data_IF_831108008742
#
_entry.id   IF_831108008742
#
_cell.length_a   1.000
_cell.length_b   1.000
_cell.length_c   1.000
_cell.angle_alpha   90.00
_cell.angle_beta   90.00
_cell.angle_gamma   90.00
#
_symmetry.space_group_name_H-M   'P 1'
#
loop_
_entity.id
_entity.type
_entity.pdbx_description
1 polymer ?
#
# COMPACT_ATOMS: atom_id res chain seq x y z
N UNK A 1 -16.03 2.90 11.79
CA UNK A 1 -15.78 3.87 10.22
C UNK A 1 -14.75 4.54 10.46
N UNK A 2 -13.44 4.27 10.68
CA UNK A 2 -11.92 4.50 10.96
C UNK A 2 -10.67 4.74 9.74
N UNK A 3 -11.04 3.18 8.61
CA UNK A 3 -10.65 2.96 7.74
C UNK A 3 -10.94 3.94 6.45
N UNK A 4 -12.10 3.76 6.48
CA UNK A 4 -12.66 4.57 5.23
C UNK A 4 -12.13 6.21 5.40
N UNK A 5 -11.83 6.85 6.13
CA UNK A 5 -10.87 7.82 6.36
C UNK A 5 -9.18 8.14 5.96
N UNK A 6 -8.79 6.96 6.44
CA UNK A 6 -7.49 6.65 6.03
C UNK A 6 -7.05 6.07 4.43
N UNK A 7 -8.02 5.57 3.76
CA UNK A 7 -8.13 5.41 2.91
C UNK A 7 -8.15 6.74 1.81
N UNK A 8 -9.06 7.92 2.26
CA UNK A 8 -9.19 8.77 1.63
C UNK A 8 -7.99 9.54 1.60
N UNK A 9 -7.52 9.73 2.91
CA UNK A 9 -6.34 10.26 3.27
C UNK A 9 -5.00 9.92 2.35
N UNK A 10 -5.00 8.60 2.51
CA UNK A 10 -3.50 8.10 1.79
C UNK A 10 -4.12 8.07 0.21
N UNK A 11 -4.90 8.10 -0.64
CA UNK A 11 -5.19 8.83 -1.95
C UNK A 11 -4.36 9.97 -2.12
N UNK A 12 -5.54 10.90 -1.19
CA UNK A 12 -4.86 12.13 -1.57
C UNK A 12 -3.56 12.68 -1.63
N UNK A 13 -2.76 12.08 -0.24
CA UNK A 13 -1.31 12.37 0.28
C UNK A 13 -0.26 11.79 -1.22
N UNK A 14 -0.86 10.06 -1.28
CA UNK A 14 0.03 9.18 -2.29
C UNK A 14 -0.27 10.38 -3.86
N UNK A 15 -1.16 10.56 -4.20
CA UNK A 15 -1.60 10.83 -5.79
C UNK A 15 -0.85 12.13 -5.98
N UNK A 16 -0.26 13.11 -4.97
CA UNK A 16 0.33 14.29 -5.21
C UNK A 16 1.60 14.20 -5.01
N UNK A 17 2.62 13.18 -4.15
CA UNK A 17 3.92 13.43 -4.20
C UNK A 17 4.49 11.99 -4.97
N UNK A 18 5.33 11.90 -5.36
CA UNK A 18 6.32 11.59 -6.51
C UNK A 18 7.83 11.41 -6.71
N UNK A 19 7.62 10.33 -5.72
CA UNK A 19 9.67 10.61 -4.91
C UNK A 19 9.99 9.37 -5.30
N UNK A 20 11.83 9.21 -5.61
CA UNK A 20 12.34 7.67 -5.71
C UNK A 20 12.36 6.84 -4.56
N UNK A 21 12.16 7.27 -3.35
CA UNK A 21 12.29 6.68 -2.21
C UNK A 21 10.83 6.21 -1.73
N UNK A 22 9.79 6.58 -2.28
CA UNK A 22 8.31 6.20 -2.06
C UNK A 22 7.88 5.64 -2.90
N UNK A 23 7.10 4.35 -2.48
CA UNK A 23 5.67 3.34 -3.17
C UNK A 23 4.92 4.59 -3.71
N UNK A 24 5.07 4.25 -5.33
CA UNK A 24 4.29 5.08 -5.96
C UNK A 24 2.82 4.32 -6.14
N UNK A 25 1.51 5.02 -6.08
CA UNK A 25 0.26 4.73 -6.01
C UNK A 25 -0.31 4.61 -7.40
N UNK A 26 -0.30 3.58 -8.23
CA UNK A 26 -0.58 3.46 -9.18
C UNK A 26 -2.53 3.62 -9.66
N UNK A 27 -2.92 3.23 -8.65
CA UNK A 27 -4.74 3.51 -8.53
C UNK A 27 -4.95 2.96 -6.93
N UNK A 28 -6.67 3.07 -7.60
CA UNK A 28 -7.60 2.42 -6.25
C UNK A 28 -8.82 1.47 -6.23
N UNK A 29 -9.41 0.93 -6.01
CA UNK A 29 -10.10 -0.10 -6.08
C UNK A 29 -11.36 0.94 -5.04
N UNK A 30 -12.48 1.32 -5.67
CA UNK A 30 -13.62 1.67 -4.70
C UNK A 30 -15.15 0.30 -5.25
N UNK A 31 -15.60 -0.55 -4.82
CA UNK A 31 -16.73 -0.86 -4.75
C UNK A 31 -17.03 -1.35 -3.64
N UNK A 32 -18.66 -1.13 -3.85
CA UNK A 32 -19.86 -1.57 -2.41
C UNK A 32 -18.73 -1.13 -1.08
N UNK A 33 -18.37 -2.06 -0.37
CA UNK A 33 -18.23 -1.99 0.81
C UNK A 33 -16.18 -2.11 0.71
N UNK A 34 -16.03 -2.91 -0.48
CA UNK A 34 -14.42 -3.18 -0.85
C UNK A 34 -13.55 -2.03 -1.18
N UNK A 35 -12.23 -1.42 -0.20
CA UNK A 35 -11.36 -0.06 -0.78
C UNK A 35 -10.48 -1.00 -0.96
N UNK A 36 -9.66 -0.61 -1.85
CA UNK A 36 -7.87 -1.20 -2.17
C UNK A 36 -6.97 -0.47 -3.03
N UNK A 37 -5.65 -0.32 -2.50
CA UNK A 37 -5.10 0.81 -3.39
C UNK A 37 -4.15 -0.14 -4.03
N UNK A 38 -3.49 0.33 -5.19
CA UNK A 38 -2.99 -0.43 -5.63
C UNK A 38 -1.43 0.03 -6.14
N UNK A 39 -0.37 -0.34 -5.65
CA UNK A 39 0.96 0.25 -6.01
C UNK A 39 1.75 -0.60 -6.78
N UNK A 40 3.16 0.25 -7.31
CA UNK A 40 3.71 -0.14 -7.87
C UNK A 40 4.41 -1.13 -7.14
N UNK A 41 4.96 -2.47 -7.85
CA UNK A 41 5.60 -3.80 -7.00
C UNK A 41 6.80 -3.44 -6.66
N UNK A 42 7.13 -3.83 -5.00
CA UNK A 42 8.44 -3.93 -4.47
C UNK A 42 8.87 -5.05 -4.19
N UNK A 43 9.99 -5.84 -5.65
CA UNK A 43 10.71 -6.95 -5.26
C UNK A 43 11.28 -7.56 -4.43
N UNK A 44 12.02 -6.61 -3.47
CA UNK A 44 12.65 -7.12 -2.25
C UNK A 44 12.25 -6.87 -1.34
N UNK A 45 10.61 -6.84 -0.85
CA UNK A 45 9.71 -6.86 0.19
C UNK A 45 9.87 -5.70 0.86
N UNK A 46 9.47 -5.85 2.37
CA UNK A 46 9.63 -4.76 3.44
C UNK A 46 11.04 -4.99 3.88
N UNK A 47 11.42 -3.44 4.05
CA UNK A 47 12.32 -3.53 4.90
C UNK A 47 12.93 -4.11 6.62
N UNK A 48 11.89 -4.92 6.95
CA UNK A 48 11.92 -5.66 8.47
C UNK A 48 11.95 -7.25 7.67
N UNK A 49 11.31 -7.73 6.72
CA UNK A 49 11.92 -8.57 5.90
C UNK A 49 13.50 -8.94 5.55
N UNK A 50 14.15 -7.77 5.09
CA UNK A 50 15.32 -7.61 4.77
C UNK A 50 15.89 -7.33 6.16
N UNK A 51 15.63 -7.01 7.44
CA UNK A 51 16.50 -6.90 8.17
C UNK A 51 16.50 -8.21 9.10
N UNK A 52 15.71 -8.62 9.16
CA UNK A 52 15.90 -9.93 10.24
C UNK A 52 15.28 -11.43 9.68
N UNK A 53 15.55 -11.21 8.52
CA UNK A 53 15.54 -12.64 7.38
C UNK A 53 14.13 -13.47 7.77
N UNK A 54 12.92 -12.28 7.70
CA UNK A 54 11.86 -13.51 7.96
C UNK A 54 11.25 -13.08 6.80
N UNK A 55 11.07 -13.63 5.44
CA UNK A 55 10.66 -13.75 4.47
C UNK A 55 9.29 -14.73 4.36
N UNK A 56 8.11 -13.70 4.86
CA UNK A 56 6.89 -14.10 4.83
C UNK A 56 6.91 -14.18 3.37
N UNK A 57 6.05 -14.95 2.91
CA UNK A 57 5.21 -15.05 1.64
C UNK A 57 4.44 -14.58 1.32
N UNK A 58 4.27 -13.38 2.15
CA UNK A 58 3.58 -12.29 1.64
C UNK A 58 3.72 -11.11 0.55
N UNK A 59 2.83 -11.92 -0.65
CA UNK A 59 2.36 -11.17 -1.64
C UNK A 59 2.45 -9.42 -1.66
N UNK A 60 3.05 -8.91 -1.57
CA UNK A 60 3.27 -7.25 -1.54
C UNK A 60 2.26 -6.20 -2.21
N UNK A 61 0.98 -7.25 -3.17
CA UNK A 61 0.26 -6.64 -3.54
C UNK A 61 -1.02 -6.05 -2.52
N UNK A 62 -0.55 -6.68 -1.25
CA UNK A 62 -1.79 -6.49 -0.56
C UNK A 62 -1.98 -5.32 0.74
N UNK A 63 -0.52 -4.70 0.72
CA UNK A 63 -0.15 -3.81 1.82
C UNK A 63 -1.25 -3.31 2.71
N UNK A 64 -2.46 -2.79 1.46
CA UNK A 64 -3.70 -1.90 2.27
C UNK A 64 -4.63 -2.29 1.91
N UNK A 65 -5.28 -3.70 2.23
CA UNK A 65 -6.71 -4.00 2.49
C UNK A 65 -6.50 -3.79 4.33
N UNK A 66 -7.20 -2.66 4.61
CA UNK A 66 -7.40 -2.27 5.65
C UNK A 66 -6.43 -3.01 7.09
N UNK A 67 -5.79 -2.26 7.72
CA UNK A 67 -5.70 -2.05 8.98
C UNK A 67 -6.59 -1.68 9.80
#
# INVERSE_FOLDING_TARGET
MQGGHEFRNEIELLSRVHHKNLVNLVGFCLEQREQMLVYEFIPNGTLWESLFGMFHSSINVLLFCVS
#
